data_IF_502258001923
#
_entry.id   IF_502258001923
#
_cell.length_a   1.000
_cell.length_b   1.000
_cell.length_c   1.000
_cell.angle_alpha   90.00
_cell.angle_beta   90.00
_cell.angle_gamma   90.00
#
_symmetry.space_group_name_H-M   'P 1'
#
loop_
_entity.id
_entity.type
_entity.pdbx_description
1 polymer ?
#
# COMPACT_ATOMS: atom_id res chain seq x y z
N UNK A 1 -20.28 -11.84 -14.76
CA UNK A 1 -19.05 -11.34 -15.54
C UNK A 1 -19.16 -10.63 -16.20
N UNK A 2 -19.47 -9.24 -17.21
CA UNK A 2 -19.45 -8.46 -18.44
C UNK A 2 -18.26 -9.01 -19.38
N UNK A 3 -18.60 -9.43 -20.49
CA UNK A 3 -17.78 -9.70 -21.38
C UNK A 3 -16.23 -9.29 -21.28
N UNK A 4 -16.35 -7.25 -21.64
CA UNK A 4 -15.27 -6.38 -21.43
C UNK A 4 -13.98 -6.92 -20.02
N UNK A 5 -15.45 -6.88 -19.13
CA UNK A 5 -14.17 -8.03 -17.84
C UNK A 5 -13.21 -8.77 -18.45
N UNK A 6 -14.07 -9.76 -18.92
CA UNK A 6 -13.50 -10.97 -19.86
C UNK A 6 -12.31 -11.00 -20.09
N UNK A 7 -12.45 -9.87 -21.44
CA UNK A 7 -11.25 -9.81 -22.55
C UNK A 7 -9.91 -8.85 -21.64
N UNK A 8 -10.42 -8.03 -21.12
CA UNK A 8 -9.30 -7.24 -20.08
C UNK A 8 -8.10 -8.47 -19.38
N UNK A 9 -9.02 -9.53 -18.82
CA UNK A 9 -8.13 -10.18 -17.69
C UNK A 9 -7.24 -11.52 -18.76
N UNK A 10 -8.32 -12.17 -19.67
CA UNK A 10 -7.56 -12.62 -21.16
C UNK A 10 -6.70 -11.89 -21.37
N UNK A 11 -6.51 -10.68 -21.82
CA UNK A 11 -5.22 -9.76 -22.64
C UNK A 11 -4.32 -9.68 -21.50
N UNK A 12 -4.54 -8.97 -20.28
CA UNK A 12 -3.35 -8.74 -19.26
C UNK A 12 -2.47 -9.93 -18.84
N UNK A 13 -3.17 -11.09 -18.97
CA UNK A 13 -2.81 -12.12 -17.98
C UNK A 13 -2.52 -12.21 -17.13
N UNK A 14 -3.33 -11.46 -16.16
CA UNK A 14 -3.59 -10.76 -14.92
C UNK A 14 -4.59 -12.46 -14.62
N UNK A 15 -4.32 -13.68 -13.63
CA UNK A 15 -5.29 -13.86 -12.69
C UNK A 15 -5.86 -12.98 -11.98
N UNK A 16 -6.96 -12.33 -12.23
CA UNK A 16 -7.53 -11.67 -11.69
C UNK A 16 -7.60 -12.57 -10.28
N UNK A 17 -7.43 -12.43 -9.41
CA UNK A 17 -7.36 -12.51 -7.98
C UNK A 17 -9.02 -12.36 -8.19
N UNK A 18 -9.93 -13.69 -7.97
CA UNK A 18 -11.26 -13.54 -7.75
C UNK A 18 -11.46 -12.47 -6.31
N UNK A 19 -12.98 -12.06 -6.89
CA UNK A 19 -13.67 -11.22 -5.80
C UNK A 19 -13.57 -11.65 -4.18
N UNK A 20 -12.69 -12.35 -4.00
CA UNK A 20 -12.48 -12.95 -2.36
C UNK A 20 -10.99 -13.28 -2.32
N UNK A 21 -10.30 -13.20 -3.69
CA UNK A 21 -8.74 -13.36 -3.06
C UNK A 21 -8.02 -12.11 -3.00
N UNK A 22 -8.25 -10.87 -3.15
CA UNK A 22 -7.54 -9.43 -2.93
C UNK A 22 -8.44 -8.43 -3.11
N UNK A 23 -8.01 -7.82 -2.14
CA UNK A 23 -9.23 -6.02 -2.30
C UNK A 23 -7.80 -5.07 -2.12
N UNK A 24 -7.24 -4.23 -3.30
CA UNK A 24 -6.71 -3.47 -3.19
C UNK A 24 -6.60 -2.05 -3.39
N UNK A 25 -6.08 -1.05 -2.50
CA UNK A 25 -6.03 0.38 -2.57
C UNK A 25 -4.70 1.03 -3.16
N UNK A 26 -5.03 1.83 -3.97
CA UNK A 26 -3.82 2.68 -4.25
C UNK A 26 -4.06 4.34 -3.89
N UNK A 27 -3.10 4.53 -2.97
CA UNK A 27 -2.63 6.05 -2.80
C UNK A 27 -2.09 6.67 -3.41
N UNK A 28 -2.27 8.09 -4.13
CA UNK A 28 -1.53 8.45 -4.82
C UNK A 28 -1.23 9.86 -4.30
N UNK A 29 -1.74 10.27 -2.94
CA UNK A 29 -1.69 11.31 -2.49
C UNK A 29 -1.43 11.36 -0.96
N UNK A 30 -0.80 11.63 -0.48
CA UNK A 30 -0.54 12.55 0.84
C UNK A 30 -1.73 13.00 1.77
N UNK A 31 -2.05 12.96 3.04
CA UNK A 31 -3.22 13.29 3.65
C UNK A 31 -3.13 15.20 3.30
N UNK A 32 -2.17 15.65 3.02
CA UNK A 32 -2.24 17.15 2.85
C UNK A 32 -2.79 17.32 1.45
N UNK A 33 -3.19 16.19 0.66
CA UNK A 33 -3.65 16.17 -0.94
C UNK A 33 -2.02 16.35 -1.94
N UNK A 34 -0.91 16.65 -1.43
CA UNK A 34 0.16 16.79 -2.22
C UNK A 34 0.33 15.07 -2.90
N UNK A 35 1.16 15.21 -4.28
CA UNK A 35 1.25 13.81 -4.81
C UNK A 35 2.56 13.28 -4.35
N UNK A 36 2.89 11.67 -3.55
CA UNK A 36 3.36 11.34 -3.16
C UNK A 36 5.06 11.09 -3.72
N UNK A 37 5.73 11.11 -3.69
CA UNK A 37 7.25 11.55 -4.08
C UNK A 37 8.17 10.89 -3.33
N UNK A 38 9.05 9.69 -4.50
CA UNK A 38 10.13 8.73 -3.55
C UNK A 38 11.59 9.32 -2.41
N UNK A 39 11.41 10.40 -3.04
CA UNK A 39 12.71 11.24 -2.51
C UNK A 39 12.13 12.08 -1.10
N UNK A 40 10.83 11.59 -0.78
CA UNK A 40 10.24 12.25 0.70
C UNK A 40 10.01 10.98 1.63
N UNK A 41 9.69 11.40 3.08
CA UNK A 41 9.69 10.84 3.87
C UNK A 41 8.10 10.76 4.59
N UNK A 42 7.59 9.72 4.77
CA UNK A 42 5.99 9.50 4.99
C UNK A 42 6.03 8.84 6.74
N UNK A 43 4.84 8.87 7.27
CA UNK A 43 4.88 8.12 8.07
C UNK A 43 3.28 7.42 7.51
N UNK A 44 3.15 5.86 7.49
CA UNK A 44 1.67 5.29 7.20
C UNK A 44 0.98 5.29 8.38
N UNK A 45 0.04 5.35 9.29
CA UNK A 45 0.06 5.61 10.15
C UNK A 45 -1.93 4.86 10.52
N UNK A 46 -2.89 4.39 11.63
CA UNK A 46 -3.67 4.55 11.84
C UNK A 46 -4.40 2.80 11.75
N UNK A 47 -5.31 2.86 12.02
CA UNK A 47 -6.01 1.40 12.19
C UNK A 47 -5.97 1.05 10.50
N UNK A 48 -5.50 -0.50 10.27
CA UNK A 48 -5.96 -1.42 9.35
C UNK A 48 -6.92 -2.15 9.55
N UNK A 49 -8.00 -2.25 8.51
CA UNK A 49 -8.93 -2.62 8.33
C UNK A 49 -8.71 -4.42 8.94
N UNK A 50 -9.78 -5.34 8.95
CA UNK A 50 -9.82 -6.42 9.19
C UNK A 50 -9.36 -7.41 8.26
N UNK A 51 -8.68 -8.37 8.07
CA UNK A 51 -8.15 -9.09 6.76
C UNK A 51 -7.34 -9.73 7.54
N UNK A 52 -7.54 -11.65 6.99
CA UNK A 52 -6.84 -12.31 7.40
C UNK A 52 -4.95 -12.08 7.08
N UNK A 53 -5.02 -11.44 5.94
CA UNK A 53 -3.76 -10.89 5.64
C UNK A 53 -3.54 -9.49 4.60
N UNK A 54 -2.31 -9.36 4.31
CA UNK A 54 -2.20 -8.03 3.80
C UNK A 54 -1.09 -7.46 3.22
N UNK A 55 -0.78 -6.84 2.29
CA UNK A 55 0.69 -6.53 1.95
C UNK A 55 0.76 -5.01 1.80
N UNK A 56 1.77 -4.31 1.46
CA UNK A 56 1.65 -3.14 1.64
C UNK A 56 3.20 -2.82 0.80
N UNK A 57 3.09 -2.11 -0.41
CA UNK A 57 4.21 -1.69 -1.15
C UNK A 57 4.39 -0.50 -2.06
N UNK A 58 5.43 0.15 -2.10
CA UNK A 58 5.88 1.71 -2.63
C UNK A 58 5.73 0.96 -4.27
N UNK A 59 5.35 1.63 -5.12
CA UNK A 59 5.05 1.60 -7.00
C UNK A 59 5.39 2.52 -6.97
N UNK A 60 5.92 2.34 -8.38
CA UNK A 60 6.04 3.61 -9.53
C UNK A 60 4.72 3.40 -10.30
N UNK A 61 5.32 4.17 -11.53
CA UNK A 61 3.78 4.60 -12.44
C UNK A 61 3.27 3.47 -13.32
N UNK A 62 3.95 2.66 -13.34
CA UNK A 62 3.81 0.81 -13.77
C UNK A 62 2.50 0.02 -12.72
N UNK A 63 2.75 0.31 -11.29
CA UNK A 63 2.07 -0.03 -10.22
C UNK A 63 2.98 -1.21 -10.20
N UNK A 64 4.52 -1.24 -10.20
CA UNK A 64 5.09 -2.63 -9.72
C UNK A 64 6.26 -1.77 -8.73
N UNK A 65 6.40 -2.87 -8.36
CA UNK A 65 7.07 -2.69 -7.05
C UNK A 65 8.59 -1.32 -7.34
N UNK A 66 8.72 -0.32 -6.56
CA UNK A 66 9.95 0.47 -6.61
C UNK A 66 10.97 -0.24 -6.71
N UNK A 67 12.22 -0.28 -7.79
CA UNK A 67 13.22 -1.15 -7.28
C UNK A 67 13.81 0.25 -6.43
N UNK A 68 14.81 -0.20 -5.90
CA UNK A 68 15.64 1.00 -5.06
C UNK A 68 17.17 0.40 -4.81
N UNK A 69 17.65 -0.45 -5.58
CA UNK A 69 19.24 -0.85 -5.81
C UNK A 69 19.75 -1.69 -4.82
N UNK A 70 18.77 -2.12 -4.02
CA UNK A 70 18.98 -2.99 -2.54
C UNK A 70 18.01 -4.31 -2.50
N UNK A 71 18.73 -5.34 -1.70
CA UNK A 71 18.49 -6.71 -1.21
C UNK A 71 16.72 -6.55 -0.57
N UNK A 72 16.40 -5.51 -0.07
CA UNK A 72 15.09 -5.25 0.76
C UNK A 72 14.64 -5.08 -0.12
N UNK A 73 13.26 -5.01 -0.08
CA UNK A 73 12.08 -4.81 -1.43
C UNK A 73 11.36 -3.67 -0.54
N UNK A 74 10.68 -2.78 -1.24
CA UNK A 74 10.07 -1.58 -0.99
C UNK A 74 8.93 -1.75 -0.70
N UNK A 75 8.55 -2.99 0.51
CA UNK A 75 7.04 -3.65 0.74
C UNK A 75 7.40 -4.11 2.10
N UNK A 76 6.25 -4.42 2.43
CA UNK A 76 5.86 -5.11 3.84
C UNK A 76 4.53 -6.50 3.78
N UNK A 77 4.31 -6.46 4.59
CA UNK A 77 3.41 -7.68 4.62
C UNK A 77 2.93 -7.79 6.50
N UNK A 78 1.51 -8.27 6.37
CA UNK A 78 0.67 -7.82 8.25
C UNK A 78 1.49 -8.29 9.28
N UNK A 79 2.54 -9.89 8.87
CA UNK A 79 3.08 -10.70 10.12
C UNK A 79 4.54 -10.21 10.06
N UNK A 80 4.91 -9.18 9.24
CA UNK A 80 5.98 -8.58 9.68
C UNK A 80 6.06 -7.14 10.50
N UNK A 81 4.72 -6.82 10.58
CA UNK A 81 4.66 -5.67 11.02
C UNK A 81 4.37 -5.31 13.03
N UNK A 82 4.91 -4.67 13.62
CA UNK A 82 4.84 -4.40 14.92
C UNK A 82 3.67 -3.33 14.82
N UNK A 83 2.65 -3.75 15.68
CA UNK A 83 1.49 -2.92 16.54
C UNK A 83 1.89 -2.47 17.21
N UNK A 84 1.16 -1.23 17.71
CA UNK A 84 0.83 -1.13 19.16
C UNK A 84 -0.07 -1.61 19.64
N UNK A 85 -0.18 -0.98 21.19
CA UNK A 85 -1.07 -1.36 22.03
C UNK A 85 -2.48 -1.27 21.55
N UNK A 86 -3.14 -0.42 21.01
CA UNK A 86 -4.25 -0.27 20.48
C UNK A 86 -4.94 -0.95 19.46
N UNK A 87 -3.71 -1.94 18.90
CA UNK A 87 -3.35 -2.20 17.58
C UNK A 87 -3.33 -1.76 16.16
N UNK A 88 -3.30 -0.14 16.17
CA UNK A 88 -2.79 0.51 15.19
C UNK A 88 -1.53 0.09 15.09
N UNK A 89 -1.04 1.03 13.52
CA UNK A 89 0.15 0.32 13.09
C UNK A 89 0.93 1.67 12.24
N UNK A 90 1.97 2.17 12.78
CA UNK A 90 2.75 3.08 12.26
C UNK A 90 3.92 2.93 10.96
N UNK A 91 3.95 3.01 10.13
CA UNK A 91 5.17 2.54 9.24
C UNK A 91 5.58 3.88 8.98
N UNK A 92 7.45 4.12 8.90
CA UNK A 92 8.19 4.94 8.54
C UNK A 92 8.41 4.62 7.00
N UNK A 93 8.44 5.34 6.03
CA UNK A 93 9.25 5.26 4.74
C UNK A 93 9.65 6.22 4.33
N UNK A 94 10.86 5.92 3.61
CA UNK A 94 12.01 6.98 3.48
C UNK A 94 13.43 5.82 3.23
N UNK A 95 14.51 6.61 2.31
CA UNK A 95 15.77 6.08 2.26
C UNK A 95 16.59 5.75 3.44
N UNK A 96 15.62 6.51 4.45
CA UNK A 96 16.63 6.35 6.30
C UNK A 96 16.48 5.36 7.24
N UNK A 97 16.67 4.32 7.24
CA UNK A 97 16.47 2.86 8.25
C UNK A 97 15.82 3.68 9.37
N UNK A 98 14.85 3.40 9.57
CA UNK A 98 13.71 3.84 10.82
C UNK A 98 13.84 2.53 11.49
N UNK A 99 13.31 2.28 13.23
CA UNK A 99 13.41 1.23 13.96
C UNK A 99 11.62 0.26 13.34
N UNK A 100 11.74 -0.72 14.33
CA UNK A 100 10.47 -1.08 13.89
C UNK A 100 9.59 -1.12 12.94
N UNK A 101 8.83 -0.59 12.30
CA UNK A 101 8.14 -0.68 10.71
C UNK A 101 8.37 0.19 9.94
N UNK A 102 10.01 -0.07 9.33
CA UNK A 102 10.10 0.81 7.78
C UNK A 102 9.96 -0.07 6.48
N UNK A 103 9.45 0.55 5.89
CA UNK A 103 9.25 0.78 4.24
C UNK A 103 10.45 1.52 3.46
N UNK A 104 11.29 0.97 2.96
CA UNK A 104 12.55 1.41 1.72
C UNK A 104 11.94 2.19 0.93
N UNK A 105 11.93 3.15 0.62
CA UNK A 105 12.03 4.15 -0.67
C UNK A 105 13.03 4.86 -1.49
N UNK A 106 13.92 4.91 -2.25
CA UNK A 106 14.68 5.38 -2.67
C UNK A 106 14.67 5.99 -4.39
N UNK A 107 15.29 7.04 -4.63
CA UNK A 107 15.47 7.82 -5.99
C UNK A 107 14.05 8.94 -5.68
N UNK A 108 14.03 9.06 -6.85
CA UNK A 108 13.03 10.24 -6.72
C UNK A 108 11.76 10.16 -8.11
N UNK A 109 10.84 11.24 -8.33
CA UNK A 109 9.74 11.24 -8.74
C UNK A 109 8.26 10.20 -7.85
N UNK A 110 7.10 10.52 -8.57
CA UNK A 110 5.96 9.88 -8.08
C UNK A 110 5.90 8.97 -8.08
N UNK A 111 5.39 8.36 -6.50
CA UNK A 111 5.41 6.78 -6.64
C UNK A 111 3.55 6.81 -5.92
N UNK A 112 3.59 5.70 -5.64
CA UNK A 112 2.08 4.91 -5.13
C UNK A 112 2.47 4.16 -3.65
N UNK A 113 1.81 4.00 -3.32
CA UNK A 113 1.17 3.20 -2.13
C UNK A 113 0.21 2.38 -2.65
N UNK A 114 0.38 0.76 -2.61
CA UNK A 114 -0.23 -0.60 -3.04
C UNK A 114 -0.63 -1.18 -1.68
N UNK A 115 -1.92 -1.21 -1.11
CA UNK A 115 -2.51 -1.93 0.21
C UNK A 115 -3.27 -3.36 -0.63
N UNK A 116 -3.11 -3.94 -0.80
CA UNK A 116 -3.88 -5.11 -0.50
C UNK A 116 -4.57 -6.26 0.66
N UNK A 117 -5.76 -6.05 0.84
CA UNK A 117 -6.13 -7.09 1.80
C UNK A 117 -6.90 -8.36 1.22
N UNK A 118 -6.60 -9.78 1.79
CA UNK A 118 -6.56 -10.76 1.94
C UNK A 118 -7.77 -10.99 2.25
N UNK A 119 -8.31 -12.45 2.12
CA UNK A 119 -9.41 -12.15 3.01
C UNK A 119 -10.02 -11.18 3.77
N UNK A 120 -11.11 -10.44 3.83
CA UNK A 120 -11.39 -9.33 4.15
C UNK A 120 -13.00 -9.37 4.00
N UNK A 121 -13.80 -8.86 5.04
CA UNK A 121 -15.17 -8.61 5.04
C UNK A 121 -15.32 -7.31 3.97
N UNK A 122 -14.53 -6.42 3.86
CA UNK A 122 -14.96 -4.88 2.86
C UNK A 122 -15.14 -5.34 1.59
N UNK A 123 -14.59 -6.80 1.15
CA UNK A 123 -15.14 -7.06 -0.11
C UNK A 123 -16.55 -7.53 -0.44
N UNK A 124 -17.17 -7.87 0.86
CA UNK A 124 -18.58 -8.18 0.44
C UNK A 124 -19.42 -7.19 0.61
N UNK A 125 -18.96 -5.67 1.20
CA UNK A 125 -19.94 -4.85 1.87
C UNK A 125 -20.27 -4.04 0.84
N UNK A 126 -21.49 -3.65 0.37
CA UNK A 126 -22.06 -2.87 -0.40
C UNK A 126 -21.66 -1.31 -0.71
N UNK A 127 -21.11 -1.39 0.48
CA UNK A 127 -20.47 0.44 0.37
C UNK A 127 -19.37 0.19 1.24
N UNK A 128 -18.24 0.81 0.42
CA UNK A 128 -16.85 0.85 0.56
C UNK A 128 -16.70 2.33 1.26
N UNK A 129 -17.93 2.79 1.87
CA UNK A 129 -17.84 4.78 2.04
C UNK A 129 -17.40 4.07 3.91
N UNK A 130 -17.46 3.05 4.48
CA UNK A 130 -17.27 2.87 5.70
C UNK A 130 -15.53 2.34 6.60
N UNK A 131 -15.15 2.08 5.49
CA UNK A 131 -13.57 1.81 5.43
C UNK A 131 -12.51 3.27 5.90
N UNK A 132 -12.41 3.14 6.98
CA UNK A 132 -11.26 3.56 7.57
C UNK A 132 -9.61 2.70 7.11
N UNK A 133 -9.69 3.17 6.38
CA UNK A 133 -7.66 3.17 6.21
C UNK A 133 -6.59 4.02 6.80
N UNK A 134 -5.38 3.41 6.90
CA UNK A 134 -4.71 4.24 7.50
C UNK A 134 -4.05 5.57 6.72
N UNK A 135 -4.07 6.63 7.12
CA UNK A 135 -3.47 7.65 6.25
C UNK A 135 -2.34 7.98 6.49
N UNK A 136 -1.74 8.78 5.44
CA UNK A 136 -0.32 8.91 4.99
C UNK A 136 -0.13 10.12 5.20
N UNK A 137 1.08 10.61 6.01
CA UNK A 137 1.66 11.90 6.92
C UNK A 137 2.41 11.87 6.30
N UNK A 138 3.03 13.13 5.73
CA UNK A 138 4.40 13.59 4.69
C UNK A 138 5.04 13.99 6.31
N UNK A 139 6.39 13.52 6.38
CA UNK A 139 7.25 13.84 6.84
C UNK A 139 8.12 14.76 7.10
N UNK A 140 8.87 14.68 5.44
CA UNK A 140 9.52 15.97 5.04
C UNK A 140 9.95 15.30 3.70
N UNK A 141 11.00 16.21 2.89
CA UNK A 141 11.66 15.66 1.25
C UNK A 141 13.24 16.17 1.62
N UNK A 142 13.51 15.33 1.88
CA UNK A 142 14.98 15.44 1.56
C UNK A 142 15.56 16.41 0.53
N UNK A 143 15.71 18.12 0.41
CA UNK A 143 16.38 18.33 -0.60
C UNK A 143 18.20 17.59 -0.54
#
# INVERSE_FOLDING_TARGET
ADPYSKARVAREGVLALGKAEGLSFIAERDAGGEPLKRECAYTIEGGFPTARFWTLYAADRSLGVVDTGKARLAALQSYQVLRQPDNSVAIAVGNRPAPGNWLLTDGFGKMYFVLTFYDTPIASSTGLSDVTLPGIVKVGCNA
#
